data_IF_917371304413
#
_entry.id   IF_917371304413
#
_cell.length_a   1.000
_cell.length_b   1.000
_cell.length_c   1.000
_cell.angle_alpha   90.00
_cell.angle_beta   90.00
_cell.angle_gamma   90.00
#
_symmetry.space_group_name_H-M   'P 1'
#
loop_
_entity.id
_entity.type
_entity.pdbx_description
1 polymer ?
#
# COMPACT_ATOMS: atom_id res chain seq x y z
N UNK A 1 -42.51 -40.64 104.56
CA UNK A 1 -41.37 -39.70 104.06
C UNK A 1 -41.05 -38.85 102.31
N UNK A 2 -41.64 -39.35 101.84
CA UNK A 2 -42.37 -38.37 100.41
C UNK A 2 -42.84 -36.93 100.16
N UNK A 3 -43.58 -36.64 100.67
CA UNK A 3 -44.73 -35.58 101.14
C UNK A 3 -43.97 -33.86 101.84
N UNK A 4 -43.29 -34.07 102.40
CA UNK A 4 -41.98 -32.93 102.84
C UNK A 4 -41.49 -32.47 101.85
N UNK A 5 -41.21 -33.45 100.57
CA UNK A 5 -39.92 -33.05 99.52
C UNK A 5 -40.78 -32.19 98.53
N UNK A 6 -41.89 -32.88 98.52
CA UNK A 6 -42.59 -32.11 97.26
C UNK A 6 -43.10 -30.45 97.85
N UNK A 7 -43.38 -30.76 99.06
CA UNK A 7 -43.89 -29.22 100.31
C UNK A 7 -42.98 -28.46 99.27
N UNK A 8 -41.88 -28.44 99.59
CA UNK A 8 -40.40 -27.75 99.90
C UNK A 8 -40.16 -27.48 98.23
N UNK A 9 -40.65 -28.04 97.42
CA UNK A 9 -40.01 -27.74 96.06
C UNK A 9 -41.35 -26.78 95.62
N UNK A 10 -42.53 -26.61 95.98
CA UNK A 10 -43.66 -25.85 95.77
C UNK A 10 -43.16 -24.78 96.34
N UNK A 11 -42.95 -24.55 97.29
CA UNK A 11 -42.29 -23.56 98.28
C UNK A 11 -41.60 -22.85 97.96
N UNK A 12 -40.59 -23.30 97.44
CA UNK A 12 -39.51 -22.35 96.03
C UNK A 12 -39.67 -21.76 95.24
N UNK A 13 -40.38 -22.85 94.33
CA UNK A 13 -41.25 -21.99 93.24
C UNK A 13 -42.46 -20.93 93.53
N UNK A 14 -43.08 -20.85 94.28
CA UNK A 14 -43.52 -19.86 95.33
C UNK A 14 -42.53 -18.61 95.47
N UNK A 15 -41.85 -18.89 96.43
CA UNK A 15 -41.10 -18.03 96.45
C UNK A 15 -40.37 -17.21 95.22
N UNK A 16 -39.98 -18.04 94.26
CA UNK A 16 -39.69 -17.57 93.08
C UNK A 16 -40.62 -17.36 92.15
N UNK A 17 -41.76 -17.18 92.36
CA UNK A 17 -42.76 -16.36 91.97
C UNK A 17 -43.35 -15.27 92.25
N UNK A 18 -42.76 -15.50 93.55
CA UNK A 18 -43.22 -13.55 94.41
C UNK A 18 -42.04 -13.38 94.36
N UNK A 19 -40.75 -13.22 94.16
CA UNK A 19 -39.79 -12.30 93.81
C UNK A 19 -39.95 -11.60 92.33
N UNK A 20 -40.61 -12.86 91.47
CA UNK A 20 -41.01 -12.19 90.44
C UNK A 20 -42.08 -11.39 90.27
N UNK A 21 -42.88 -11.84 90.62
CA UNK A 21 -43.69 -10.49 91.21
C UNK A 21 -43.80 -9.80 91.36
N UNK A 22 -42.59 -9.31 92.82
CA UNK A 22 -41.90 -8.43 93.18
C UNK A 22 -41.20 -7.63 92.78
N UNK A 23 -40.67 -7.92 91.92
CA UNK A 23 -39.62 -7.34 90.87
C UNK A 23 -40.17 -6.53 89.49
N UNK A 24 -41.71 -7.70 89.50
CA UNK A 24 -42.81 -7.09 88.23
C UNK A 24 -43.65 -5.95 88.57
N UNK A 25 -43.52 -5.57 90.11
CA UNK A 25 -44.03 -5.19 91.14
C UNK A 25 -43.85 -3.45 91.11
N UNK A 26 -42.26 -3.51 91.23
CA UNK A 26 -41.53 -2.26 91.57
C UNK A 26 -41.77 -1.37 90.16
N UNK A 27 -42.67 0.10 90.38
CA UNK A 27 -43.26 0.87 89.47
C UNK A 27 -41.76 1.70 88.87
N UNK A 28 -40.97 1.52 89.44
CA UNK A 28 -39.79 1.99 88.69
C UNK A 28 -39.08 1.21 87.58
N UNK A 29 -39.09 -0.11 87.61
CA UNK A 29 -39.07 -1.05 86.64
C UNK A 29 -39.74 -1.29 85.88
N UNK A 30 -40.90 -0.68 85.96
CA UNK A 30 -42.43 -0.96 84.67
C UNK A 30 -42.07 0.44 83.56
N UNK A 31 -41.44 1.33 84.14
CA UNK A 31 -40.74 2.89 83.89
C UNK A 31 -39.99 2.32 82.27
N UNK A 32 -38.52 1.42 83.08
CA UNK A 32 -37.37 1.64 82.60
C UNK A 32 -37.36 0.35 81.23
N UNK A 33 -38.46 -0.42 81.50
CA UNK A 33 -38.97 -1.76 80.56
C UNK A 33 -39.89 -1.10 79.18
N UNK A 34 -41.24 0.07 80.01
CA UNK A 34 -41.49 0.88 78.59
C UNK A 34 -40.84 1.51 77.82
N UNK A 35 -39.98 2.30 78.48
CA UNK A 35 -38.41 2.90 77.84
C UNK A 35 -38.32 2.67 77.37
N UNK A 36 -36.99 1.02 77.96
CA UNK A 36 -36.45 0.05 77.10
C UNK A 36 -37.36 -0.63 75.67
N UNK A 37 -38.68 -0.47 75.64
CA UNK A 37 -39.42 -0.99 74.36
C UNK A 37 -39.63 -0.42 73.59
N UNK A 38 -39.52 1.08 74.09
CA UNK A 38 -39.83 1.98 72.98
C UNK A 38 -38.36 2.21 72.38
N UNK A 39 -37.73 2.37 72.87
CA UNK A 39 -35.80 2.26 72.40
C UNK A 39 -35.62 1.08 71.25
N UNK A 40 -35.69 -0.28 71.55
CA UNK A 40 -36.25 -1.30 71.17
C UNK A 40 -36.90 -1.20 69.58
N UNK A 41 -38.10 -0.66 69.46
CA UNK A 41 -39.47 -0.15 68.45
C UNK A 41 -38.15 1.17 67.79
N UNK A 42 -37.61 1.97 68.16
CA UNK A 42 -36.99 2.88 67.19
C UNK A 42 -36.11 2.34 67.06
N UNK A 43 -35.24 1.95 67.75
CA UNK A 43 -33.89 1.14 66.67
C UNK A 43 -34.43 0.16 65.85
N UNK A 44 -35.53 -0.79 65.84
CA UNK A 44 -36.22 -1.74 64.54
C UNK A 44 -36.61 -0.72 63.51
N UNK A 45 -37.16 -0.03 63.69
CA UNK A 45 -37.65 1.20 62.74
C UNK A 45 -36.86 1.70 61.96
N UNK A 46 -35.40 2.11 62.81
CA UNK A 46 -34.31 2.92 62.16
C UNK A 46 -33.19 1.68 61.28
N UNK A 47 -33.58 0.50 61.80
CA UNK A 47 -32.53 -0.49 60.89
C UNK A 47 -33.38 -0.91 59.80
N UNK A 48 -34.86 -0.93 60.05
CA UNK A 48 -35.63 -1.25 58.59
C UNK A 48 -36.10 -0.26 57.73
N UNK A 49 -35.34 1.06 58.16
CA UNK A 49 -35.34 2.19 56.95
C UNK A 49 -33.58 2.66 56.74
N UNK A 50 -33.40 2.09 57.78
CA UNK A 50 -31.65 1.90 56.66
C UNK A 50 -31.09 0.40 55.95
N UNK A 51 -31.88 -0.45 56.44
CA UNK A 51 -32.32 -1.80 55.13
C UNK A 51 -32.78 -1.36 53.92
N UNK A 52 -34.02 -0.46 53.88
CA UNK A 52 -34.50 -0.65 52.88
C UNK A 52 -34.27 0.81 51.80
N UNK A 53 -33.28 2.05 52.76
CA UNK A 53 -32.34 2.76 51.84
C UNK A 53 -31.19 1.73 50.94
N UNK A 54 -30.70 0.97 51.78
CA UNK A 54 -29.42 -0.19 51.57
C UNK A 54 -29.96 -0.91 50.50
N UNK A 55 -31.38 -1.04 50.33
CA UNK A 55 -31.77 -2.26 49.27
C UNK A 55 -32.12 -1.34 47.83
N UNK A 56 -32.17 -0.39 48.31
CA UNK A 56 -32.72 0.60 46.82
C UNK A 56 -31.67 1.36 45.92
N UNK A 57 -30.62 1.48 47.26
CA UNK A 57 -29.05 2.13 46.60
C UNK A 57 -28.47 0.88 45.84
N UNK A 58 -28.85 -0.41 46.48
CA UNK A 58 -28.23 -1.85 45.78
C UNK A 58 -28.35 -1.75 44.64
N UNK A 59 -29.95 -1.76 44.48
CA UNK A 59 -30.56 -1.92 42.89
C UNK A 59 -30.66 -0.94 41.99
N UNK A 60 -30.08 0.34 41.96
CA UNK A 60 -30.00 1.52 41.83
C UNK A 60 -28.51 1.22 40.93
N UNK A 61 -27.38 0.85 41.77
CA UNK A 61 -26.36 0.35 41.01
C UNK A 61 -26.41 -0.14 40.23
N UNK A 62 -27.12 -1.50 40.76
CA UNK A 62 -27.11 -2.68 39.67
C UNK A 62 -27.97 -2.37 38.39
N UNK A 63 -29.28 -1.36 38.08
CA UNK A 63 -29.53 -1.04 37.13
C UNK A 63 -28.54 -0.21 36.36
N UNK A 64 -27.52 0.59 36.77
CA UNK A 64 -26.69 1.50 36.41
C UNK A 64 -25.32 0.41 35.58
N UNK A 65 -24.68 -1.11 36.24
CA UNK A 65 -23.88 -1.57 36.02
C UNK A 65 -24.82 -2.37 34.69
N UNK A 66 -25.91 -2.75 34.60
CA UNK A 66 -26.41 -3.11 32.96
C UNK A 66 -26.80 -2.55 32.02
N UNK A 67 -26.66 -1.30 32.55
CA UNK A 67 -27.26 -0.04 31.32
C UNK A 67 -26.05 -0.26 30.93
N UNK A 68 -24.76 0.22 31.54
CA UNK A 68 -23.63 0.11 30.83
C UNK A 68 -22.91 -0.81 30.63
N UNK A 69 -23.17 -2.35 30.77
CA UNK A 69 -23.21 -3.16 30.26
C UNK A 69 -23.84 -3.55 28.89
N UNK A 70 -25.31 -2.61 28.13
CA UNK A 70 -25.80 -2.81 27.58
C UNK A 70 -24.91 -1.86 26.45
N UNK A 71 -24.54 -0.51 26.63
CA UNK A 71 -23.95 0.01 26.04
C UNK A 71 -22.88 -0.13 25.43
N UNK A 72 -22.14 -1.16 26.40
CA UNK A 72 -20.60 -1.55 26.05
C UNK A 72 -21.03 -2.54 24.91
N UNK A 73 -22.13 -3.80 24.84
CA UNK A 73 -22.01 -4.52 24.17
C UNK A 73 -22.73 -3.88 22.49
N UNK A 74 -23.54 -2.88 22.74
CA UNK A 74 -23.82 -2.22 21.49
C UNK A 74 -22.65 -1.52 20.95
N UNK A 75 -21.97 -0.94 21.14
CA UNK A 75 -20.98 -0.48 21.04
C UNK A 75 -19.52 -1.31 20.25
N UNK A 76 -19.46 -2.69 20.81
CA UNK A 76 -18.62 -3.29 20.20
C UNK A 76 -19.06 -4.64 18.85
N UNK A 77 -20.97 -4.12 18.22
CA UNK A 77 -21.45 -4.16 17.75
C UNK A 77 -21.05 -3.37 16.78
N UNK A 78 -21.38 -1.99 16.78
CA UNK A 78 -21.23 -0.64 16.42
C UNK A 78 -19.62 -0.26 15.18
N UNK A 79 -19.07 -1.04 15.87
CA UNK A 79 -17.39 -1.31 14.89
C UNK A 79 -17.62 -1.56 13.85
N UNK A 80 -17.51 -0.87 12.84
CA UNK A 80 -17.65 -0.65 11.33
C UNK A 80 -17.70 -2.68 11.30
N UNK A 81 -18.82 -3.36 10.38
CA UNK A 81 -19.16 -4.72 10.12
C UNK A 81 -18.15 -4.82 9.27
N UNK A 82 -17.23 -5.96 9.71
CA UNK A 82 -15.70 -6.55 8.92
C UNK A 82 -16.01 -6.64 7.95
N UNK A 83 -17.23 -6.58 7.15
CA UNK A 83 -17.51 -6.91 5.71
C UNK A 83 -17.42 -5.79 5.26
N UNK A 84 -17.55 -4.56 5.24
CA UNK A 84 -17.21 -3.21 5.04
C UNK A 84 -15.90 -3.03 4.58
N UNK A 85 -15.17 -2.69 5.89
CA UNK A 85 -13.53 -2.81 6.06
C UNK A 85 -12.71 -3.65 4.71
N UNK A 86 -13.58 -5.03 4.86
CA UNK A 86 -12.72 -6.18 3.89
C UNK A 86 -12.86 -5.78 2.12
N UNK A 87 -14.64 -5.20 2.11
CA UNK A 87 -14.78 -4.44 0.61
C UNK A 87 -13.99 -3.31 0.57
N UNK A 88 -13.69 -2.63 1.15
CA UNK A 88 -13.13 -1.23 0.61
C UNK A 88 -11.39 -1.88 1.20
N UNK A 89 -10.81 -2.68 1.48
CA UNK A 89 -9.70 -3.01 0.79
C UNK A 89 -9.16 -3.79 -0.01
N UNK A 90 -10.48 -4.27 -0.35
CA UNK A 90 -10.63 -4.96 -1.80
C UNK A 90 -10.80 -4.10 -3.21
N UNK A 91 -11.59 -2.96 -2.73
CA UNK A 91 -11.83 -1.71 -3.73
C UNK A 91 -10.74 -0.83 -3.97
N UNK A 92 -9.62 -0.76 -2.59
CA UNK A 92 -8.33 -0.25 -2.80
C UNK A 92 -7.23 -0.62 -3.38
N UNK A 93 -7.13 -2.04 -3.38
CA UNK A 93 -6.07 -3.18 -3.96
C UNK A 93 -6.98 -3.04 -5.55
N UNK A 94 -8.04 -3.19 -6.25
CA UNK A 94 -8.12 -3.29 -7.10
C UNK A 94 -7.44 -1.78 -8.22
N UNK A 95 -8.31 -0.88 -7.57
CA UNK A 95 -7.83 0.48 -7.79
C UNK A 95 -6.20 0.84 -8.12
N UNK A 96 -5.52 0.46 -7.05
CA UNK A 96 -3.73 0.33 -6.96
C UNK A 96 -3.28 -0.48 -8.15
N UNK A 97 -4.13 -1.61 -8.40
CA UNK A 97 -3.87 -2.74 -9.85
C UNK A 97 -4.06 -1.85 -10.78
N UNK A 98 -5.32 -1.04 -11.16
CA UNK A 98 -5.50 -0.35 -12.40
C UNK A 98 -4.49 0.61 -12.45
N UNK A 99 -4.64 1.80 -11.65
CA UNK A 99 -3.31 2.60 -11.80
C UNK A 99 -1.96 2.34 -12.40
N UNK A 100 -1.42 1.29 -11.64
CA UNK A 100 -0.27 0.59 -12.24
C UNK A 100 0.13 0.12 -13.33
N UNK A 101 -1.38 -0.53 -13.87
CA UNK A 101 -1.51 -1.50 -15.34
C UNK A 101 -1.52 0.03 -16.68
N UNK A 102 -2.08 0.91 -16.14
CA UNK A 102 -2.36 2.33 -16.67
C UNK A 102 -0.92 2.50 -16.80
N UNK A 103 -0.21 2.86 -16.06
CA UNK A 103 1.30 3.42 -16.13
C UNK A 103 2.45 2.27 -17.46
N UNK A 104 1.91 1.60 -16.84
CA UNK A 104 2.94 0.20 -17.09
C UNK A 104 2.06 0.18 -18.58
N UNK A 105 1.13 0.21 -19.14
CA UNK A 105 0.49 0.43 -20.27
C UNK A 105 1.45 1.54 -21.65
N UNK A 106 1.15 2.58 -20.83
CA UNK A 106 1.52 3.84 -21.17
C UNK A 106 3.22 3.71 -21.36
N UNK A 107 3.93 3.02 -20.70
CA UNK A 107 5.45 2.74 -21.01
C UNK A 107 5.93 1.56 -22.04
N UNK A 108 5.34 0.64 -22.28
CA UNK A 108 4.82 -0.26 -22.75
C UNK A 108 4.96 0.32 -24.43
N UNK A 109 3.71 1.21 -24.65
CA UNK A 109 3.21 1.75 -25.65
C UNK A 109 4.55 2.56 -26.62
N UNK A 110 5.16 3.46 -25.32
CA UNK A 110 6.32 4.44 -26.02
C UNK A 110 7.49 3.82 -26.12
N UNK A 111 7.98 2.39 -25.66
CA UNK A 111 8.86 1.59 -25.87
C UNK A 111 8.96 1.08 -27.60
N UNK A 112 7.30 0.59 -27.83
CA UNK A 112 6.93 0.25 -28.94
C UNK A 112 7.69 1.29 -29.95
N UNK A 113 6.46 2.47 -30.13
CA UNK A 113 7.27 3.32 -30.44
C UNK A 113 8.77 3.68 -30.82
N UNK A 114 9.31 3.66 -29.86
CA UNK A 114 11.07 3.72 -29.73
C UNK A 114 11.58 3.12 -30.78
N UNK A 115 10.96 1.20 -30.46
CA UNK A 115 11.66 0.08 -31.23
C UNK A 115 11.06 0.37 -32.84
N UNK A 116 10.08 0.85 -33.08
CA UNK A 116 9.73 0.81 -34.17
C UNK A 116 10.32 2.26 -35.33
N UNK A 117 10.57 3.35 -34.15
CA UNK A 117 11.62 4.02 -34.85
C UNK A 117 13.25 3.77 -35.36
N UNK A 118 13.50 3.00 -34.24
CA UNK A 118 14.92 2.22 -34.50
C UNK A 118 15.29 1.68 -35.59
N UNK A 119 13.87 0.52 -35.77
CA UNK A 119 13.85 -0.19 -36.75
C UNK A 119 14.00 0.42 -38.31
N UNK A 120 13.07 1.42 -38.18
CA UNK A 120 13.25 1.96 -39.51
C UNK A 120 14.60 2.75 -39.86
N UNK A 121 15.41 3.27 -38.86
CA UNK A 121 16.32 3.91 -38.94
C UNK A 121 17.18 2.97 -39.55
N UNK A 122 17.56 1.57 -38.77
CA UNK A 122 18.46 0.70 -39.20
C UNK A 122 17.96 0.38 -40.55
N UNK A 123 17.16 0.19 -41.14
CA UNK A 123 16.43 0.08 -42.28
C UNK A 123 17.11 0.62 -43.01
N UNK A 124 17.22 2.37 -43.35
CA UNK A 124 17.68 3.09 -44.23
C UNK A 124 18.99 2.75 -43.73
N UNK A 125 19.88 2.83 -42.94
CA UNK A 125 21.66 2.71 -42.87
C UNK A 125 21.43 1.28 -43.60
N UNK A 126 20.63 0.25 -43.48
CA UNK A 126 21.25 -0.92 -44.47
C UNK A 126 20.72 -0.21 -45.89
N UNK A 127 20.14 0.35 -46.57
CA UNK A 127 19.79 0.70 -47.72
C UNK A 127 20.95 1.61 -48.30
N UNK A 128 21.37 2.44 -47.45
CA UNK A 128 22.56 3.26 -47.81
C UNK A 128 23.74 2.51 -47.52
N UNK A 129 23.88 1.20 -47.10
CA UNK A 129 25.19 0.76 -46.70
C UNK A 129 24.97 0.03 -48.45
N UNK A 130 24.25 -0.27 -48.78
CA UNK A 130 24.05 -1.00 -50.12
C UNK A 130 24.19 -0.18 -51.13
N UNK A 131 23.60 0.90 -50.76
CA UNK A 131 24.28 1.81 -52.53
C UNK A 131 25.68 2.17 -52.29
N UNK A 132 26.17 2.54 -51.28
CA UNK A 132 27.66 2.42 -50.66
C UNK A 132 28.80 1.82 -51.19
N UNK A 133 28.10 0.08 -51.04
CA UNK A 133 28.79 -0.65 -51.36
C UNK A 133 29.10 -0.93 -52.96
N UNK A 134 27.62 -1.22 -53.33
CA UNK A 134 27.56 -0.97 -54.60
C UNK A 134 28.32 0.35 -55.55
N UNK A 135 28.25 1.39 -54.95
CA UNK A 135 29.54 2.86 -56.06
C UNK A 135 30.47 2.26 -55.78
N UNK A 136 31.29 1.78 -54.78
CA UNK A 136 32.38 1.30 -54.25
C UNK A 136 32.94 0.07 -55.28
N UNK A 137 32.72 -0.45 -55.46
CA UNK A 137 32.50 -1.67 -56.40
C UNK A 137 32.30 -1.13 -58.15
N UNK A 138 31.74 -0.50 -58.28
CA UNK A 138 31.48 0.04 -59.69
C UNK A 138 32.85 0.65 -59.56
N UNK A 139 33.22 1.60 -58.81
CA UNK A 139 34.52 2.13 -58.92
C UNK A 139 35.52 1.96 -59.16
N UNK A 140 35.83 0.57 -57.85
CA UNK A 140 36.99 -0.75 -58.32
C UNK A 140 36.70 -1.30 -59.58
N UNK A 141 35.73 -1.64 -60.49
CA UNK A 141 35.83 -2.52 -61.67
C UNK A 141 36.32 -1.31 -62.18
N UNK A 142 36.40 -0.06 -62.26
CA UNK A 142 36.87 0.93 -63.49
C UNK A 142 37.96 1.17 -63.18
N UNK A 143 38.09 1.19 -62.43
CA UNK A 143 40.08 1.53 -61.66
C UNK A 143 40.65 0.29 -62.28
N UNK A 144 40.05 -1.00 -62.22
CA UNK A 144 40.62 -2.14 -62.59
C UNK A 144 41.08 -2.42 -64.05
N UNK A 145 39.95 -1.43 -64.72
CA UNK A 145 40.03 -1.54 -66.06
C UNK A 145 40.85 -1.00 -66.80
N UNK A 146 40.27 0.42 -65.85
CA UNK A 146 41.67 1.69 -66.93
C UNK A 146 42.78 2.06 -65.81
N UNK A 147 42.66 1.87 -64.96
CA UNK A 147 43.95 1.81 -64.22
C UNK A 147 44.09 3.33 -63.85
N UNK A 148 42.50 4.18 -63.85
CA UNK A 148 42.86 6.00 -63.56
C UNK A 148 42.11 5.81 -62.40
N UNK A 149 43.10 7.10 -61.49
CA UNK A 149 42.45 7.54 -60.55
C UNK A 149 42.10 9.02 -60.53
N UNK A 150 40.56 9.34 -60.60
CA UNK A 150 40.20 10.55 -60.94
C UNK A 150 40.83 11.59 -59.25
N UNK A 151 41.18 12.68 -60.05
CA UNK A 151 40.95 13.79 -58.77
C UNK A 151 39.25 14.42 -58.55
N UNK A 152 39.05 14.31 -57.15
CA UNK A 152 37.43 14.71 -56.74
C UNK A 152 38.17 15.89 -56.47
N UNK A 153 38.76 16.55 -56.32
CA UNK A 153 39.11 18.24 -55.76
C UNK A 153 38.56 19.18 -56.39
N UNK A 154 38.46 19.19 -57.70
CA UNK A 154 38.28 20.20 -58.60
C UNK A 154 37.53 19.83 -59.67
N UNK A 155 36.03 20.29 -59.76
CA UNK A 155 35.00 19.89 -60.39
C UNK A 155 34.66 20.22 -61.48
N UNK A 156 35.72 21.43 -61.82
CA UNK A 156 35.67 22.38 -63.28
C UNK A 156 36.81 21.67 -64.28
N UNK A 157 37.55 20.87 -63.71
CA UNK A 157 38.68 19.74 -64.68
C UNK A 157 38.34 18.42 -64.49
N UNK A 158 38.27 18.29 -65.87
CA UNK A 158 38.43 16.11 -65.93
C UNK A 158 39.81 16.16 -65.65
N UNK A 159 39.97 15.72 -64.20
CA UNK A 159 41.98 15.77 -64.08
C UNK A 159 42.39 14.33 -63.01
N UNK A 160 43.11 13.29 -63.31
CA UNK A 160 43.49 12.56 -62.74
C UNK A 160 44.96 11.55 -62.77
N UNK A 161 45.00 10.74 -62.65
CA UNK A 161 46.26 10.13 -62.51
C UNK A 161 46.01 8.92 -63.22
N UNK A 162 46.88 7.93 -64.60
CA UNK A 162 46.90 6.66 -65.26
C UNK A 162 47.69 6.01 -64.06
N UNK A 163 47.40 4.70 -63.32
CA UNK A 163 48.57 4.28 -63.01
C UNK A 163 49.10 3.03 -63.37
N UNK A 164 50.19 3.04 -64.18
CA UNK A 164 50.91 1.35 -64.72
C UNK A 164 51.75 0.79 -63.80
N UNK A 165 50.85 -0.23 -63.30
CA UNK A 165 51.45 -1.32 -62.10
C UNK A 165 52.92 -1.92 -62.07
N UNK A 166 53.18 -2.56 -63.75
CA UNK A 166 54.11 -3.36 -63.96
C UNK A 166 55.19 -2.39 -64.19
N UNK A 167 54.93 -1.50 -64.48
CA UNK A 167 56.03 -0.15 -65.16
C UNK A 167 56.33 0.71 -63.97
N UNK A 168 55.16 0.79 -63.26
CA UNK A 168 55.38 1.85 -61.90
C UNK A 168 55.27 3.52 -62.38
N UNK A 169 54.86 3.10 -63.64
CA UNK A 169 54.84 4.78 -64.04
C UNK A 169 53.28 5.08 -63.44
N UNK A 170 53.08 6.71 -63.08
CA UNK A 170 52.08 7.59 -62.89
C UNK A 170 52.27 8.76 -63.87
N UNK A 171 51.31 8.42 -64.80
CA UNK A 171 51.10 9.80 -65.99
C UNK A 171 50.12 10.58 -65.11
N UNK A 172 49.85 11.75 -65.31
CA UNK A 172 49.08 13.30 -64.88
C UNK A 172 48.48 13.89 -66.33
N UNK A 173 46.78 13.52 -65.98
CA UNK A 173 46.01 14.23 -67.11
C UNK A 173 44.99 15.16 -66.60
N UNK A 174 45.12 15.93 -67.45
CA UNK A 174 44.02 17.22 -66.80
C UNK A 174 43.34 18.08 -68.50
N UNK A 175 42.07 18.40 -68.46
CA UNK A 175 40.94 18.34 -69.33
C UNK A 175 40.02 19.20 -69.36
N UNK A 176 39.78 20.35 -70.04
CA UNK A 176 39.24 21.25 -69.69
C UNK A 176 37.51 21.20 -70.63
N UNK A 177 36.42 21.05 -69.73
CA UNK A 177 35.36 20.53 -70.33
C UNK A 177 35.02 21.75 -71.40
N UNK A 178 35.19 22.97 -71.32
CA UNK A 178 34.64 24.14 -72.20
C UNK A 178 35.87 24.26 -73.89
N UNK A 179 36.80 23.56 -73.53
CA UNK A 179 37.37 23.61 -74.63
C UNK A 179 37.68 22.11 -75.35
N UNK A 180 37.36 21.11 -74.63
CA UNK A 180 37.41 19.66 -75.53
C UNK A 180 35.95 19.20 -75.08
N UNK A 181 35.75 18.41 -75.96
CA UNK A 181 33.71 17.91 -76.10
C UNK A 181 34.20 16.30 -75.30
N UNK A 182 32.80 15.95 -74.48
CA UNK A 182 32.79 14.40 -73.52
C UNK A 182 33.67 13.60 -74.57
N UNK A 183 33.54 13.61 -75.84
CA UNK A 183 33.42 12.62 -76.67
C UNK A 183 35.63 12.38 -77.17
N UNK A 184 35.96 13.74 -77.65
CA UNK A 184 37.36 14.31 -77.66
C UNK A 184 38.13 13.89 -76.26
N UNK A 185 37.88 14.13 -75.32
CA UNK A 185 38.18 13.65 -74.21
C UNK A 185 38.37 12.29 -73.32
N UNK A 186 37.07 11.34 -74.18
CA UNK A 186 36.84 9.89 -73.41
C UNK A 186 37.94 9.54 -74.70
N UNK A 187 38.26 9.85 -76.11
CA UNK A 187 38.67 9.09 -76.96
C UNK A 187 40.66 9.32 -76.77
N UNK A 188 40.68 10.64 -75.83
CA UNK A 188 42.57 11.13 -75.30
C UNK A 188 43.02 10.37 -74.23
N UNK A 189 41.59 9.64 -73.66
CA UNK A 189 41.97 9.27 -72.54
C UNK A 189 42.04 7.45 -72.62
N UNK A 190 41.28 7.18 -73.64
CA UNK A 190 41.14 5.78 -74.28
C UNK A 190 43.19 5.38 -74.65
N UNK A 191 43.16 6.17 -75.66
CA UNK A 191 44.72 6.22 -75.74
C UNK A 191 45.61 6.06 -75.16
N UNK A 192 45.57 7.06 -74.12
CA UNK A 192 46.59 7.01 -72.65
C UNK A 192 46.93 5.72 -72.33
N UNK A 193 45.35 5.23 -71.90
CA UNK A 193 45.19 3.85 -71.38
C UNK A 193 45.95 2.13 -72.29
N UNK A 194 45.66 2.36 -73.63
CA UNK A 194 46.03 1.66 -74.31
C UNK A 194 47.59 1.66 -74.56
N UNK A 195 48.54 2.85 -74.48
CA UNK A 195 49.93 3.18 -74.42
C UNK A 195 50.99 1.96 -73.55
#
# INVERSE_FOLDING_TARGET
MGEASGILEKERALTHSGDLIDCLRNESDSILWKQCLEQFKLLESKSDADFEFSESSVQEYQEKIDSCKQKTDAAKFEVVADSEFEMLQKELAEELWRESFLVITADIDDLENQRVSVEERRQSWRKLDKHYFRAQMKLSMYASVTNVIPKLNEPSTISGYIVEREKKIVENFEFDPVKMTPYGTCTSIWKMINL
#
